data_IF_245604889357
#
_entry.id   IF_245604889357
#
_cell.length_a   1.000
_cell.length_b   1.000
_cell.length_c   1.000
_cell.angle_alpha   90.00
_cell.angle_beta   90.00
_cell.angle_gamma   90.00
#
_symmetry.space_group_name_H-M   'P 1'
#
loop_
_entity.id
_entity.type
_entity.pdbx_description
1 polymer ?
#
# COMPACT_ATOMS: atom_id res chain seq x y z
N UNK A 1 -1.24 -1.84 -13.31
CA UNK A 1 -1.15 -2.94 -12.03
C UNK A 1 -0.57 -4.38 -12.38
N UNK A 2 -1.16 -5.14 -13.23
CA UNK A 2 -0.52 -6.78 -13.67
C UNK A 2 1.56 -6.45 -13.54
N UNK A 3 1.48 -5.77 -14.61
CA UNK A 3 3.34 -5.74 -15.31
C UNK A 3 3.43 -4.89 -13.79
N UNK A 4 3.24 -4.03 -13.19
CA UNK A 4 3.86 -4.06 -11.83
C UNK A 4 3.90 -5.03 -11.01
N UNK A 5 2.53 -5.94 -11.06
CA UNK A 5 2.69 -6.83 -9.46
C UNK A 5 3.41 -8.35 -10.18
N UNK A 6 3.79 -8.57 -11.56
CA UNK A 6 4.49 -9.25 -12.09
C UNK A 6 5.70 -8.67 -12.13
N UNK A 7 6.20 -7.80 -11.94
CA UNK A 7 7.72 -7.34 -11.93
C UNK A 7 8.34 -7.01 -10.59
N UNK A 8 7.00 -6.75 -9.42
CA UNK A 8 7.17 -6.88 -8.24
C UNK A 8 7.29 -8.37 -6.99
N UNK A 9 7.09 -9.39 -8.15
CA UNK A 9 6.18 -10.72 -7.33
C UNK A 9 5.54 -10.26 -6.29
N UNK A 10 4.29 -9.26 -6.83
CA UNK A 10 3.70 -8.78 -5.56
C UNK A 10 2.59 -10.28 -5.53
N UNK A 11 2.07 -10.36 -4.54
CA UNK A 11 0.51 -11.37 -4.55
C UNK A 11 -0.30 -10.57 -4.90
N UNK A 12 -0.66 -9.39 -4.27
CA UNK A 12 -1.64 -8.74 -4.61
C UNK A 12 -1.09 -7.08 -4.24
N UNK A 13 -2.07 -5.88 -5.31
CA UNK A 13 -1.54 -4.67 -5.06
C UNK A 13 -2.69 -4.11 -5.59
N UNK A 14 -3.34 -3.28 -4.38
CA UNK A 14 -4.84 -2.55 -4.49
C UNK A 14 -3.96 -0.64 -4.30
N UNK A 15 -4.86 0.05 -4.66
CA UNK A 15 -4.47 1.56 -4.60
C UNK A 15 -6.16 1.83 -4.60
N UNK A 16 -5.85 2.71 -2.84
CA UNK A 16 -7.50 3.18 -2.18
C UNK A 16 -6.88 4.81 -2.49
N UNK A 17 -8.15 5.47 -2.91
CA UNK A 17 -8.59 7.16 -2.04
C UNK A 17 -8.54 6.57 -0.27
N UNK A 18 -8.28 8.25 -0.21
CA UNK A 18 -8.32 8.33 1.60
C UNK A 18 -9.59 8.17 1.95
N UNK A 19 -10.83 7.77 1.01
CA UNK A 19 -12.00 7.00 1.58
C UNK A 19 -12.03 5.85 1.83
N UNK A 20 -10.81 5.09 1.28
CA UNK A 20 -10.94 3.80 1.30
C UNK A 20 -11.59 3.18 -0.32
N UNK A 21 -12.02 4.13 -1.12
CA UNK A 21 -12.58 3.60 -2.66
C UNK A 21 -10.93 3.20 -3.69
N UNK A 22 -11.78 1.80 -4.01
CA UNK A 22 -10.53 1.13 -5.03
C UNK A 22 -10.69 2.32 -5.95
N UNK A 23 -9.65 2.69 -6.48
CA UNK A 23 -8.78 3.04 -7.49
C UNK A 23 -7.82 2.34 -8.80
N UNK A 24 -7.20 1.63 -8.40
CA UNK A 24 -6.82 0.50 -9.10
C UNK A 24 -6.33 -1.07 -8.13
N UNK A 25 -6.31 -1.78 -8.65
CA UNK A 25 -6.01 -3.19 -8.52
C UNK A 25 -5.65 -4.25 -9.39
N UNK A 26 -4.74 -5.18 -8.65
CA UNK A 26 -4.42 -6.30 -9.61
C UNK A 26 -3.61 -7.36 -8.03
N UNK A 27 -4.39 -8.65 -8.82
CA UNK A 27 -3.74 -10.08 -7.86
C UNK A 27 -4.20 -10.97 -8.48
N UNK A 28 -3.37 -12.45 -8.28
CA UNK A 28 -3.34 -13.50 -9.02
C UNK A 28 -4.47 -14.42 -8.62
N UNK A 29 -4.33 -14.23 -7.27
CA UNK A 29 -4.96 -14.73 -5.96
C UNK A 29 -5.38 -14.06 -4.99
N UNK A 30 -6.52 -14.38 -4.54
CA UNK A 30 -7.25 -13.42 -3.38
C UNK A 30 -7.07 -13.86 -1.85
N UNK A 31 -5.71 -13.64 -2.03
CA UNK A 31 -4.89 -14.11 -0.80
C UNK A 31 -5.41 -13.53 0.62
N UNK A 32 -5.66 -12.26 0.27
CA UNK A 32 -6.52 -11.39 1.57
C UNK A 32 -8.14 -10.90 0.57
N UNK A 33 -8.86 -10.93 1.32
CA UNK A 33 -10.08 -10.56 1.40
C UNK A 33 -9.61 -9.11 0.95
N UNK A 34 -10.49 -8.32 -0.22
CA UNK A 34 -10.29 -7.09 -0.82
C UNK A 34 -10.74 -5.67 0.55
N UNK A 35 -12.28 -6.26 0.94
CA UNK A 35 -12.71 -5.89 2.30
C UNK A 35 -12.13 -5.46 3.39
N UNK A 36 -11.32 -6.59 3.49
CA UNK A 36 -10.25 -6.59 4.72
C UNK A 36 -9.26 -5.44 4.69
N UNK A 37 -8.56 -5.88 3.50
CA UNK A 37 -7.36 -4.66 3.07
C UNK A 37 -7.85 -3.02 2.90
N UNK A 38 -9.36 -3.20 2.43
CA UNK A 38 -9.85 -0.89 2.70
C UNK A 38 -9.74 -0.74 4.20
N UNK A 39 -10.31 -1.89 4.91
CA UNK A 39 -10.55 -1.53 6.69
C UNK A 39 -9.43 -1.54 7.44
N UNK A 40 -7.93 -2.35 7.08
CA UNK A 40 -6.57 -2.01 7.17
C UNK A 40 -6.26 -0.41 6.90
N UNK A 41 -6.46 -0.22 5.68
CA UNK A 41 -5.58 1.05 4.85
C UNK A 41 -6.24 2.44 5.75
N UNK A 42 -7.47 2.44 5.62
CA UNK A 42 -8.56 2.81 6.71
C UNK A 42 -7.69 3.46 8.23
N UNK A 43 -7.75 2.29 9.09
CA UNK A 43 -7.07 1.72 10.34
C UNK A 43 -5.56 2.55 10.18
N UNK A 44 -5.11 2.14 9.38
CA UNK A 44 -3.41 2.51 9.37
C UNK A 44 -3.26 4.12 9.39
N UNK A 45 -4.49 4.92 8.27
CA UNK A 45 -4.21 6.04 8.11
C UNK A 45 -4.33 6.75 9.55
N UNK A 46 -5.26 5.96 10.45
CA UNK A 46 -5.91 6.60 11.73
C UNK A 46 -5.03 6.81 12.71
N UNK A 47 -4.16 5.28 12.67
CA UNK A 47 -3.02 5.53 13.36
C UNK A 47 -1.91 6.20 12.88
N UNK A 48 -1.79 6.26 11.58
CA UNK A 48 -0.57 7.03 10.75
C UNK A 48 -1.11 9.19 11.67
N UNK A 49 -1.97 9.28 11.36
CA UNK A 49 -2.62 10.27 11.86
C UNK A 49 -2.04 10.76 14.13
N UNK A 50 -2.85 9.31 14.66
CA UNK A 50 -2.29 9.56 15.94
C UNK A 50 -0.76 9.60 16.03
N UNK A 51 0.26 8.84 14.97
CA UNK A 51 1.80 8.61 15.57
C UNK A 51 2.01 10.38 14.82
N UNK A 52 1.78 11.17 13.90
CA UNK A 52 1.95 12.34 13.92
C UNK A 52 1.29 13.36 15.35
N UNK A 53 0.70 13.02 15.69
CA UNK A 53 -0.46 14.18 16.68
C UNK A 53 0.56 14.05 17.91
N UNK A 54 0.41 12.46 18.06
CA UNK A 54 1.05 11.96 19.40
C UNK A 54 2.06 11.54 20.05
N UNK A 55 2.74 10.87 18.75
CA UNK A 55 3.90 10.61 18.71
C UNK A 55 5.63 11.69 18.53
N UNK A 56 5.06 12.16 17.64
CA UNK A 56 5.50 12.93 17.06
C UNK A 56 6.40 12.69 16.09
N UNK A 57 5.80 11.52 15.61
CA UNK A 57 6.74 10.90 14.37
C UNK A 57 5.51 11.68 12.75
N UNK A 58 6.77 12.77 12.56
CA UNK A 58 5.82 12.99 11.62
C UNK A 58 6.16 12.07 10.00
N UNK A 59 6.02 12.77 9.22
CA UNK A 59 5.65 11.96 7.78
C UNK A 59 6.26 10.18 7.65
N UNK A 60 5.03 9.34 8.65
CA UNK A 60 5.16 7.90 8.39
C UNK A 60 4.80 8.02 6.80
N UNK A 61 6.12 7.44 6.19
CA UNK A 61 5.26 6.81 4.74
C UNK A 61 5.09 5.20 4.90
N UNK A 62 5.63 4.38 5.68
CA UNK A 62 5.16 3.10 5.55
C UNK A 62 4.89 2.41 6.90
N UNK A 63 3.59 1.67 6.95
CA UNK A 63 3.51 1.01 7.84
C UNK A 63 3.28 -0.91 7.25
N UNK A 64 3.77 -1.57 7.99
CA UNK A 64 3.77 -2.82 7.71
C UNK A 64 3.53 -3.63 8.72
N UNK A 65 2.74 -4.51 8.35
CA UNK A 65 2.13 -5.79 9.12
C UNK A 65 2.55 -6.99 9.07
N UNK A 66 3.56 -7.87 9.29
CA UNK A 66 4.10 -8.49 8.68
C UNK A 66 3.56 -9.65 9.69
N UNK A 67 3.33 -11.00 9.11
CA UNK A 67 2.62 -12.81 9.36
C UNK A 67 3.98 -13.41 10.07
N UNK A 68 4.06 -14.17 11.14
CA UNK A 68 5.06 -15.86 11.31
C UNK A 68 5.59 -16.06 10.18
N UNK A 69 4.43 -16.28 8.80
CA UNK A 69 5.13 -16.69 7.52
C UNK A 69 6.30 -15.85 6.82
N UNK A 70 6.45 -14.28 7.59
CA UNK A 70 7.20 -13.49 6.89
C UNK A 70 6.53 -12.55 5.67
N UNK A 71 5.69 -13.18 5.25
CA UNK A 71 4.40 -12.30 4.38
C UNK A 71 4.32 -11.19 5.10
N UNK A 72 4.24 -9.91 3.72
CA UNK A 72 3.85 -8.69 4.43
C UNK A 72 3.16 -8.07 3.63
N UNK A 73 1.83 -7.15 4.60
CA UNK A 73 1.10 -6.65 4.10
C UNK A 73 1.70 -4.82 4.33
N UNK A 74 1.75 -4.73 3.12
CA UNK A 74 2.87 -3.02 3.18
C UNK A 74 1.98 -1.73 2.74
N UNK A 75 1.17 -1.07 3.47
CA UNK A 75 0.85 0.75 3.23
C UNK A 75 1.67 1.61 3.38
N UNK A 76 1.28 2.04 1.64
CA UNK A 76 1.94 2.98 1.44
C UNK A 76 1.35 4.84 0.88
N UNK A 77 1.52 5.61 2.09
CA UNK A 77 0.92 7.03 1.73
C UNK A 77 1.63 8.03 0.98
N UNK A 78 1.13 8.58 -0.17
CA UNK A 78 2.06 9.53 -0.96
C UNK A 78 0.74 10.40 -1.63
N UNK A 79 0.78 11.09 -2.58
CA UNK A 79 -0.18 12.13 -2.96
C UNK A 79 -0.04 11.66 -4.52
N UNK A 80 -1.16 11.26 -5.02
CA UNK A 80 -1.76 11.28 -6.08
C UNK A 80 -3.07 11.23 -6.27
N UNK A 81 -3.72 12.03 -8.02
CA UNK A 81 -4.77 12.27 -8.53
C UNK A 81 -5.26 13.67 -7.51
N UNK A 82 -4.95 14.45 -7.35
CA UNK A 82 -5.08 15.66 -5.95
C UNK A 82 -5.44 15.10 -4.62
N UNK A 83 -5.24 14.06 -4.48
CA UNK A 83 -5.34 13.12 -2.80
C UNK A 83 -4.26 12.81 -2.29
N UNK A 84 -4.67 12.33 -1.03
CA UNK A 84 -3.99 11.20 -0.13
C UNK A 84 -4.32 9.54 -0.84
N UNK A 85 -3.50 9.25 -0.73
CA UNK A 85 -3.97 7.72 -1.85
C UNK A 85 -2.93 6.32 -0.93
N UNK A 86 -3.28 5.50 -0.58
CA UNK A 86 -3.06 4.49 -0.13
C UNK A 86 -2.39 2.94 -1.17
N UNK A 87 -1.20 2.66 -1.38
CA UNK A 87 -1.48 1.82 -1.94
C UNK A 87 -0.58 1.06 -1.03
N UNK A 88 -2.07 -0.70 -1.27
CA UNK A 88 -1.45 -1.94 -0.14
C UNK A 88 -1.28 -2.92 -1.05
N UNK A 89 0.57 -3.43 -0.38
CA UNK A 89 0.98 -4.54 -1.22
C UNK A 89 1.17 -5.60 -0.36
N UNK A 90 0.65 -6.52 -1.31
CA UNK A 90 1.12 -8.39 -0.22
C UNK A 90 2.34 -8.56 -0.80
N UNK A 91 3.80 -9.38 0.00
CA UNK A 91 4.70 -8.90 -0.23
C UNK A 91 4.74 -11.00 0.03
N UNK A 92 5.56 -11.68 -0.25
CA UNK A 92 5.51 -12.78 -0.71
C UNK A 92 6.69 -13.09 0.46
N UNK A 93 7.14 -14.06 1.23
CA UNK A 93 8.09 -14.35 2.45
C UNK A 93 9.41 -13.67 1.62
N UNK A 94 10.14 -13.34 2.04
CA UNK A 94 12.03 -13.79 1.52
C UNK A 94 11.84 -12.45 0.45
N UNK A 95 10.99 -11.58 -0.07
CA UNK A 95 11.21 -10.93 -1.34
C UNK A 95 11.39 -9.15 -0.67
N UNK A 96 12.14 -9.36 -1.45
CA UNK A 96 12.71 -7.85 -1.56
C UNK A 96 11.42 -6.41 -2.21
N UNK A 97 10.72 -5.49 -1.75
CA UNK A 97 9.87 -5.26 -2.51
C UNK A 97 10.33 -3.51 -2.85
N UNK A 98 10.89 -3.00 -1.61
CA UNK A 98 10.81 -1.40 -1.41
C UNK A 98 11.61 -0.70 -2.62
N UNK A 99 12.10 -0.94 -3.14
CA UNK A 99 12.57 -0.25 -4.41
C UNK A 99 11.69 -0.54 -5.98
N UNK A 100 10.82 -1.42 -5.73
CA UNK A 100 9.63 -1.56 -6.83
C UNK A 100 9.08 -1.20 -6.06
N UNK A 101 8.54 -0.99 -5.34
CA UNK A 101 7.30 0.06 -4.87
C UNK A 101 7.50 1.40 -5.10
N UNK A 102 8.69 1.62 -4.69
CA UNK A 102 8.79 3.06 -4.64
C UNK A 102 8.89 3.67 -6.54
N UNK A 103 9.45 2.86 -6.79
CA UNK A 103 9.48 2.89 -8.84
C UNK A 103 7.92 3.05 -9.12
N UNK A 104 7.03 1.81 -9.01
CA UNK A 104 5.56 1.89 -8.77
C UNK A 104 5.04 3.59 -8.50
N UNK A 105 5.09 4.05 -7.35
CA UNK A 105 4.53 5.09 -6.68
C UNK A 105 4.99 6.48 -7.90
N UNK A 106 6.66 6.57 -8.16
CA UNK A 106 6.52 7.59 -8.89
C UNK A 106 5.81 6.98 -10.71
N UNK A 107 5.68 6.29 -11.06
CA UNK A 107 5.11 6.07 -12.24
C UNK A 107 3.36 6.76 -11.96
N UNK A 108 2.87 6.11 -10.87
CA UNK A 108 1.87 6.57 -9.95
C UNK A 108 1.64 7.77 -9.93
N UNK A 109 2.39 8.93 -9.67
CA UNK A 109 2.32 10.04 -8.80
C UNK A 109 2.54 10.71 -10.83
N UNK A 110 3.54 10.13 -11.32
CA UNK A 110 3.75 10.86 -12.85
C UNK A 110 2.41 10.73 -13.84
N UNK A 111 1.22 10.37 -13.78
CA UNK A 111 0.47 9.83 -15.05
C UNK A 111 -0.97 10.24 -13.95
N UNK A 112 -0.60 10.81 -12.77
CA UNK A 112 -1.71 11.50 -12.07
C UNK A 112 -1.91 12.91 -11.86
N UNK A 113 -0.79 13.75 -12.56
CA UNK A 113 -0.88 14.70 -12.96
C UNK A 113 -1.67 15.50 -14.17
#
# INVERSE_FOLDING_TARGET
>A
MKEIADRGNYDMVHLFSNEGLPLAEYYHNGIIDKDRLIELSLLFREVRKMADVMGKISNVKEMIVEGYNQRKIVFRFFQAFNQEVVLAIVVPPKMAYRGLTNSLIKVIEKVSF
#
